data_IF_690986504537
#
_entry.id   IF_690986504537
#
_cell.length_a   1.000
_cell.length_b   1.000
_cell.length_c   1.000
_cell.angle_alpha   90.00
_cell.angle_beta   90.00
_cell.angle_gamma   90.00
#
_symmetry.space_group_name_H-M   'P 1'
#
loop_
_entity.id
_entity.type
_entity.pdbx_description
1 polymer ?
#
# COMPACT_ATOMS: atom_id res chain seq x y z
N UNK A 1 -11.71 -7.21 3.51
CA UNK A 1 -10.96 -5.80 4.36
C UNK A 1 -10.79 -6.03 5.97
N UNK A 2 -10.20 -5.33 6.81
CA UNK A 2 -10.25 -5.48 8.20
C UNK A 2 -10.71 -3.68 8.39
N UNK A 3 -9.87 -2.92 7.64
CA UNK A 3 -9.99 -1.62 7.95
C UNK A 3 -9.87 -0.62 6.94
N UNK A 4 -11.02 0.04 6.92
CA UNK A 4 -11.79 0.78 5.29
C UNK A 4 -12.13 2.24 5.27
N UNK A 5 -11.55 2.91 5.09
CA UNK A 5 -11.41 4.54 5.30
C UNK A 5 -11.62 4.86 3.75
N UNK A 6 -13.19 5.68 3.66
CA UNK A 6 -13.20 6.10 2.18
C UNK A 6 -12.59 7.62 2.09
N UNK A 7 -13.28 8.20 2.29
CA UNK A 7 -13.39 9.87 1.63
C UNK A 7 -12.81 10.40 3.32
N UNK A 8 -11.64 10.28 3.88
CA UNK A 8 -11.40 10.73 5.24
C UNK A 8 -10.11 11.80 5.29
N UNK A 9 -10.79 12.92 6.34
CA UNK A 9 -9.40 13.48 6.45
C UNK A 9 -8.54 13.71 7.62
N UNK A 10 -7.47 13.62 7.81
CA UNK A 10 -6.88 14.14 9.31
C UNK A 10 -6.98 12.50 10.10
N UNK A 11 -7.08 11.50 9.36
CA UNK A 11 -7.42 9.95 10.36
C UNK A 11 -5.80 9.86 10.76
N UNK A 12 -5.64 9.11 11.72
CA UNK A 12 -4.45 8.28 12.07
C UNK A 12 -5.04 6.53 12.17
N UNK A 13 -3.94 6.04 11.44
CA UNK A 13 -4.29 4.64 11.45
C UNK A 13 -3.14 3.63 11.74
N UNK A 14 -3.02 3.70 13.39
CA UNK A 14 -1.66 3.10 13.33
C UNK A 14 -1.75 2.76 15.02
N UNK A 15 -0.30 1.42 14.71
CA UNK A 15 -0.42 0.86 15.65
C UNK A 15 -1.50 -0.47 15.67
N UNK A 16 -1.37 -1.17 15.01
CA UNK A 16 -2.43 -1.99 14.61
C UNK A 16 -1.80 -3.32 14.11
N UNK A 17 -2.08 -4.64 14.53
CA UNK A 17 -1.73 -5.97 14.35
C UNK A 17 -3.09 -5.92 13.60
N UNK A 18 -2.71 -6.84 12.10
CA UNK A 18 -4.08 -7.14 11.42
C UNK A 18 -3.05 -8.54 10.74
N UNK A 19 -3.86 -9.60 10.48
CA UNK A 19 -3.14 -10.83 10.34
C UNK A 19 -4.62 -12.06 10.19
N UNK A 20 -4.46 -12.94 9.11
CA UNK A 20 -5.20 -13.74 8.41
C UNK A 20 -6.54 -13.32 7.91
N UNK A 21 -6.22 -12.45 6.95
CA UNK A 21 -7.66 -11.58 6.06
C UNK A 21 -7.48 -12.23 5.03
N UNK A 22 -8.83 -12.29 4.18
CA UNK A 22 -9.32 -12.96 3.19
C UNK A 22 -8.63 -12.17 2.19
N UNK A 23 -8.32 -10.73 2.38
CA UNK A 23 -8.23 -9.85 1.56
C UNK A 23 -7.48 -8.29 2.00
N UNK A 24 -7.32 -7.11 1.64
CA UNK A 24 -6.53 -6.08 1.75
C UNK A 24 -6.42 -6.00 3.32
N UNK A 25 -5.38 -5.45 3.90
CA UNK A 25 -5.35 -5.49 5.41
C UNK A 25 -6.51 -3.84 5.43
N UNK A 26 -5.63 -2.77 4.92
CA UNK A 26 -5.91 -1.45 4.89
C UNK A 26 -6.38 -1.05 3.58
N UNK A 27 -7.24 -0.37 3.64
CA UNK A 27 -8.09 0.10 2.32
C UNK A 27 -8.33 1.61 2.73
N UNK A 28 -7.37 2.70 1.63
CA UNK A 28 -7.58 4.15 2.23
C UNK A 28 -8.01 4.71 0.50
N UNK A 29 -9.75 5.36 0.80
CA UNK A 29 -9.35 6.72 0.02
C UNK A 29 -10.80 5.87 -1.08
N UNK A 30 -11.14 6.94 -2.04
CA UNK A 30 -12.17 5.53 -2.72
C UNK A 30 -12.35 6.80 -4.66
N UNK A 31 -13.73 5.87 -5.47
CA UNK A 31 -13.94 6.93 -6.63
C UNK A 31 -12.78 7.00 -7.23
N UNK A 32 -11.79 6.32 -7.42
CA UNK A 32 -11.23 5.84 -8.59
C UNK A 32 -10.29 7.36 -9.25
N UNK A 33 -10.34 8.52 -8.40
CA UNK A 33 -9.96 9.52 -8.59
C UNK A 33 -10.67 10.19 -9.75
N UNK A 34 -11.90 9.84 -10.43
CA UNK A 34 -12.38 9.77 -11.14
C UNK A 34 -13.11 11.43 -11.62
N UNK A 35 -13.51 11.39 -9.94
CA UNK A 35 -14.41 13.40 -9.85
C UNK A 35 -13.13 13.94 -9.24
N UNK A 36 -11.92 13.93 -8.97
CA UNK A 36 -11.20 14.70 -8.51
C UNK A 36 -10.86 15.55 -10.15
N UNK A 37 -10.42 16.93 -9.33
CA UNK A 37 -10.17 18.49 -9.84
C UNK A 37 -9.16 18.46 -10.72
N UNK A 38 -8.38 17.67 -10.56
CA UNK A 38 -7.03 17.21 -11.05
C UNK A 38 -6.96 16.14 -12.34
N UNK A 39 -8.31 15.09 -12.40
CA UNK A 39 -8.40 14.31 -13.49
C UNK A 39 -8.84 14.51 -14.85
N UNK A 40 -8.27 14.72 -15.45
CA UNK A 40 -8.72 15.57 -16.31
C UNK A 40 -10.10 15.04 -17.49
N UNK A 41 -10.66 15.67 -18.16
CA UNK A 41 -11.96 15.43 -18.52
C UNK A 41 -12.67 14.17 -18.95
N UNK A 42 -12.15 13.07 -18.47
CA UNK A 42 -12.77 11.78 -19.22
C UNK A 42 -13.80 11.29 -18.55
N UNK A 43 -14.27 11.93 -17.52
CA UNK A 43 -15.84 11.46 -16.85
C UNK A 43 -16.84 12.77 -16.31
N UNK A 44 -17.89 11.92 -15.99
CA UNK A 44 -19.04 12.86 -16.08
C UNK A 44 -19.34 14.02 -15.00
N UNK A 45 -18.99 14.42 -14.30
CA UNK A 45 -19.00 15.44 -13.38
C UNK A 45 -17.57 15.52 -12.20
N UNK A 46 -16.51 16.53 -12.66
CA UNK A 46 -15.14 16.29 -11.89
C UNK A 46 -16.08 17.23 -10.86
N UNK A 47 -15.86 16.66 -9.29
CA UNK A 47 -15.40 17.66 -8.06
C UNK A 47 -15.17 19.00 -8.48
N UNK A 48 -15.66 20.21 -7.79
CA UNK A 48 -15.61 21.94 -8.48
C UNK A 48 -13.91 22.08 -7.24
N UNK A 49 -14.38 21.60 -6.29
CA UNK A 49 -13.04 21.43 -5.31
C UNK A 49 -12.33 20.39 -4.78
N UNK A 50 -10.38 20.28 -4.42
CA UNK A 50 -10.14 19.02 -3.96
C UNK A 50 -10.56 18.46 -3.19
N UNK A 51 -10.22 17.14 -3.50
CA UNK A 51 -10.81 15.73 -2.53
C UNK A 51 -10.39 16.13 -1.03
N UNK A 52 -11.41 15.60 -0.19
CA UNK A 52 -11.44 16.37 0.99
C UNK A 52 -10.60 15.14 1.79
N UNK A 53 -10.38 13.85 1.04
CA UNK A 53 -9.36 12.83 1.11
C UNK A 53 -8.15 13.80 1.19
N UNK A 54 -7.40 13.39 2.48
CA UNK A 54 -5.90 14.33 2.96
C UNK A 54 -5.30 13.93 4.11
N UNK A 55 -4.12 14.15 4.41
CA UNK A 55 -3.58 14.28 5.96
C UNK A 55 -3.94 13.22 6.76
N UNK A 56 -4.01 12.09 5.75
CA UNK A 56 -4.24 10.55 6.88
C UNK A 56 -2.82 10.32 7.00
N UNK A 57 -2.72 9.32 8.23
CA UNK A 57 -1.38 8.66 8.62
C UNK A 57 -1.95 7.01 8.64
N UNK A 58 -0.86 6.35 8.07
CA UNK A 58 -1.19 5.12 8.09
C UNK A 58 0.26 4.25 8.75
N UNK A 59 0.41 4.51 9.67
CA UNK A 59 1.88 4.65 10.50
C UNK A 59 1.83 3.32 11.57
N UNK A 60 3.29 2.32 11.21
CA UNK A 60 3.29 1.50 12.28
C UNK A 60 2.39 0.79 12.33
N UNK A 61 2.05 0.00 11.57
CA UNK A 61 0.93 -1.16 11.18
C UNK A 61 1.56 -2.39 11.24
N UNK A 62 2.03 -3.57 11.85
CA UNK A 62 1.88 -4.77 11.58
C UNK A 62 0.92 -5.91 10.87
N UNK A 63 1.46 -5.95 9.14
CA UNK A 63 0.31 -6.37 8.94
C UNK A 63 0.90 -8.00 8.23
N UNK A 64 -0.04 -8.89 8.33
CA UNK A 64 0.92 -10.21 7.48
C UNK A 64 -0.35 -11.43 7.25
N UNK A 65 0.18 -11.98 6.39
CA UNK A 65 -0.64 -13.03 6.12
C UNK A 65 -2.63 -12.62 5.84
N UNK A 66 -2.00 -11.15 4.90
CA UNK A 66 -3.19 -10.87 3.98
C UNK A 66 -3.24 -11.18 2.32
N UNK A 67 -4.60 -11.00 1.75
CA UNK A 67 -5.04 -11.28 0.27
C UNK A 67 -4.90 -13.11 0.70
N UNK A 68 -5.22 -13.90 1.83
CA UNK A 68 -4.91 -14.82 1.56
C UNK A 68 -6.14 -15.28 0.90
N UNK A 69 -7.06 -15.21 0.21
CA UNK A 69 -8.11 -15.67 -0.35
C UNK A 69 -8.43 -14.72 -1.76
N UNK A 70 -8.75 -13.54 -1.73
CA UNK A 70 -8.58 -12.76 -2.69
C UNK A 70 -7.39 -12.20 -3.67
N UNK A 71 -7.26 -12.13 -4.81
CA UNK A 71 -6.26 -11.05 -5.78
C UNK A 71 -6.48 -9.40 -5.61
N UNK A 72 -6.05 -8.81 -6.55
CA UNK A 72 -6.50 -7.42 -6.82
C UNK A 72 -6.08 -6.37 -5.55
N UNK A 73 -5.23 -6.26 -4.62
CA UNK A 73 -5.01 -5.54 -3.14
C UNK A 73 -4.23 -5.89 -2.65
N UNK A 74 -3.76 -5.47 -1.58
CA UNK A 74 -2.64 -5.52 -0.68
C UNK A 74 -2.38 -5.49 1.04
N UNK A 75 -1.78 -5.39 1.49
CA UNK A 75 -1.29 -5.16 2.70
C UNK A 75 -2.31 -3.78 3.21
N UNK A 76 -1.69 -3.10 2.22
CA UNK A 76 -2.42 -1.68 2.15
C UNK A 76 -2.59 -0.95 1.03
N UNK A 77 -4.09 -0.82 0.56
CA UNK A 77 -4.78 -0.42 -0.64
C UNK A 77 -4.60 0.81 -0.40
N UNK A 78 -4.93 1.76 -1.26
CA UNK A 78 -5.28 3.23 -1.67
C UNK A 78 -5.84 3.43 -2.33
N UNK A 79 -6.78 4.62 -3.13
CA UNK A 79 -7.55 4.38 -4.41
C UNK A 79 -7.82 6.32 -4.10
N UNK A 80 -7.66 7.05 -5.27
CA UNK A 80 -8.04 8.56 -5.39
C UNK A 80 -7.23 9.33 -4.83
N UNK A 81 -7.20 10.98 -4.81
CA UNK A 81 -6.20 11.91 -4.87
C UNK A 81 -6.24 11.98 -3.08
N UNK A 82 -5.36 12.03 -2.58
CA UNK A 82 -4.93 11.75 -0.37
C UNK A 82 -3.99 13.08 -0.30
N UNK A 83 -4.10 14.15 -0.75
CA UNK A 83 -2.77 15.10 -0.74
C UNK A 83 -2.01 15.28 1.29
N UNK A 84 -0.81 14.89 0.99
CA UNK A 84 -0.40 15.01 2.66
C UNK A 84 -0.68 13.58 3.02
N UNK A 85 -0.93 12.68 2.47
CA UNK A 85 -1.11 11.16 3.17
C UNK A 85 0.12 10.87 3.26
N UNK A 86 0.62 9.92 4.44
CA UNK A 86 1.63 9.31 4.84
C UNK A 86 1.25 8.06 4.94
N UNK A 87 2.11 6.75 4.47
CA UNK A 87 2.49 5.43 4.72
C UNK A 87 3.66 4.96 5.31
N UNK A 88 3.78 5.09 6.90
CA UNK A 88 5.13 5.26 6.95
C UNK A 88 5.21 4.18 8.00
N UNK A 89 6.46 3.00 8.41
CA UNK A 89 7.04 2.32 9.25
C UNK A 89 6.77 1.16 9.32
N UNK A 90 5.17 0.72 8.51
CA UNK A 90 4.46 -0.25 8.40
C UNK A 90 5.18 -1.62 8.18
N UNK A 91 4.86 -2.44 8.62
CA UNK A 91 5.81 -4.32 8.36
C UNK A 91 4.73 -4.90 7.77
N UNK A 92 4.91 -4.91 6.57
CA UNK A 92 4.07 -6.35 5.42
C UNK A 92 4.71 -7.28 5.42
N UNK A 93 4.40 -8.48 5.37
CA UNK A 93 5.01 -10.00 5.47
C UNK A 93 3.62 -10.69 4.43
N UNK A 94 4.65 -11.68 4.28
CA UNK A 94 3.61 -13.29 3.90
C UNK A 94 2.17 -13.45 3.32
N UNK A 95 2.18 -12.03 2.42
CA UNK A 95 0.99 -11.88 1.70
C UNK A 95 0.87 -13.02 0.48
N UNK A 96 -0.47 -13.16 1.37
CA UNK A 96 -1.31 -14.62 -0.06
C UNK A 96 -0.46 -16.05 0.72
N UNK A 97 0.12 -15.92 2.01
CA UNK A 97 0.87 -17.12 2.27
C UNK A 97 2.53 -17.17 1.06
N UNK A 98 2.84 -16.35 0.65
CA UNK A 98 3.79 -16.07 -0.72
C UNK A 98 5.14 -16.18 0.95
N UNK A 99 6.22 -17.40 0.17
CA UNK A 99 7.63 -17.09 1.00
C UNK A 99 8.64 -17.01 -0.42
N UNK A 100 9.43 -16.20 -0.11
CA UNK A 100 10.21 -15.99 -0.97
C UNK A 100 10.62 -14.75 -1.53
N UNK A 101 11.77 -14.11 -2.11
CA UNK A 101 11.80 -12.66 -2.37
C UNK A 101 10.79 -12.09 -3.40
N UNK A 102 10.67 -11.33 -3.59
CA UNK A 102 9.27 -10.41 -4.29
C UNK A 102 9.92 -9.80 -5.57
N UNK A 103 9.38 -8.64 -5.98
CA UNK A 103 9.81 -7.85 -6.92
C UNK A 103 10.66 -6.69 -6.41
N UNK A 104 11.66 -6.51 -6.60
CA UNK A 104 12.67 -5.28 -6.15
C UNK A 104 12.62 -4.32 -6.56
N UNK A 105 11.61 -3.43 -6.30
CA UNK A 105 11.29 -1.78 -6.50
C UNK A 105 9.92 -2.19 -7.37
N UNK A 106 9.45 -0.81 -7.51
CA UNK A 106 8.45 -0.36 -7.66
C UNK A 106 7.74 -0.82 -9.03
N UNK A 107 6.47 -1.28 -9.18
CA UNK A 107 5.85 -1.70 -10.42
C UNK A 107 4.75 -0.79 -10.85
N UNK A 108 5.15 -0.24 -12.07
CA UNK A 108 4.06 0.59 -12.84
C UNK A 108 3.05 0.19 -13.85
N UNK A 109 1.85 0.00 -13.76
CA UNK A 109 0.97 -0.47 -14.90
C UNK A 109 -0.14 0.57 -15.46
N UNK A 110 -0.21 0.51 -16.72
CA UNK A 110 -1.11 1.90 -16.97
C UNK A 110 -1.05 1.84 -18.64
N UNK A 111 -1.91 3.03 -18.62
CA UNK A 111 -1.78 3.60 -20.51
C UNK A 111 -0.10 4.27 -20.86
N UNK A 112 0.84 3.95 -19.68
CA UNK A 112 2.03 4.40 -20.00
C UNK A 112 3.14 3.92 -19.89
N UNK A 113 2.45 2.15 -20.12
CA UNK A 113 3.30 0.70 -19.96
C UNK A 113 4.80 0.70 -20.50
N UNK A 114 4.93 1.27 -21.58
CA UNK A 114 6.04 1.07 -22.43
C UNK A 114 7.03 2.04 -21.85
N UNK A 115 7.01 2.60 -20.87
CA UNK A 115 8.34 3.71 -20.24
C UNK A 115 8.67 2.93 -19.04
N UNK A 116 8.04 1.99 -18.44
CA UNK A 116 8.16 1.23 -17.33
C UNK A 116 7.95 -0.23 -17.11
N UNK A 117 8.08 -0.25 -18.46
CA UNK A 117 7.96 -1.90 -18.53
C UNK A 117 8.92 -2.85 -18.44
N UNK A 118 8.95 -3.45 -16.99
CA UNK A 118 9.87 -4.43 -16.82
C UNK A 118 9.86 -6.09 -16.95
N UNK A 119 9.99 -6.26 -17.84
CA UNK A 119 9.76 -7.96 -18.26
C UNK A 119 9.81 -8.65 -16.88
N UNK A 120 11.09 -8.78 -16.15
CA UNK A 120 11.01 -9.62 -14.75
C UNK A 120 9.94 -9.33 -13.76
N UNK A 121 8.61 -8.34 -14.08
CA UNK A 121 7.62 -8.26 -13.12
C UNK A 121 6.49 -9.54 -13.56
N UNK A 122 7.23 -10.18 -14.64
CA UNK A 122 5.93 -11.08 -15.27
C UNK A 122 5.64 -12.42 -14.12
N UNK A 123 6.67 -12.89 -13.74
CA UNK A 123 6.19 -14.21 -12.65
C UNK A 123 5.69 -13.83 -11.86
N UNK A 124 5.57 -12.59 -10.82
CA UNK A 124 5.14 -12.09 -9.87
C UNK A 124 3.87 -12.12 -10.15
N UNK A 125 3.57 -11.61 -11.37
CA UNK A 125 2.21 -10.92 -11.86
C UNK A 125 0.93 -12.25 -11.54
N UNK A 126 1.67 -13.39 -11.60
CA UNK A 126 0.83 -14.95 -11.94
C UNK A 126 0.58 -15.30 -10.91
N UNK A 127 1.17 -14.48 -9.61
CA UNK A 127 1.12 -15.17 -8.39
C UNK A 127 -0.58 -14.83 -7.89
N UNK A 128 -1.05 -15.64 -6.59
CA UNK A 128 -1.94 -15.38 -5.85
C UNK A 128 -1.98 -14.11 -5.11
N UNK A 129 -3.02 -13.41 -4.89
CA UNK A 129 -3.32 -12.50 -3.55
C UNK A 129 -1.75 -11.34 -4.47
N UNK A 130 -1.73 -11.75 -5.68
CA UNK A 130 -1.16 -10.33 -6.27
C UNK A 130 -2.33 -8.58 -6.27
N UNK A 131 -1.41 -7.63 -6.15
CA UNK A 131 0.20 -7.22 -5.57
C UNK A 131 0.34 -7.83 -4.54
N UNK A 132 -0.19 -7.71 -3.29
CA UNK A 132 0.03 -8.05 -1.99
C UNK A 132 0.73 -6.91 -1.09
N UNK A 133 1.48 -5.99 -1.45
CA UNK A 133 2.03 -5.33 -1.13
C UNK A 133 1.39 -3.61 -0.81
N UNK A 134 1.97 -2.67 -0.73
CA UNK A 134 1.62 -1.49 -0.97
C UNK A 134 0.70 -1.40 -2.42
N UNK A 135 -0.41 -1.31 -2.25
CA UNK A 135 -1.07 -1.34 -4.04
C UNK A 135 -1.61 -0.03 -3.81
N UNK A 136 -1.31 1.12 -5.05
CA UNK A 136 -1.97 2.41 -4.83
C UNK A 136 -2.83 1.86 -6.32
N UNK A 137 -4.03 2.26 -6.27
CA UNK A 137 -4.76 1.95 -7.48
C UNK A 137 -5.19 3.37 -8.06
N UNK A 138 -6.01 2.74 -9.01
CA UNK A 138 -6.12 4.59 -9.68
C UNK A 138 -6.58 5.60 -9.02
N UNK A 139 -5.85 6.95 -9.55
CA UNK A 139 -5.81 8.10 -8.16
C UNK A 139 -4.74 8.06 -7.83
N UNK A 140 -4.39 7.46 -6.96
CA UNK A 140 -3.61 7.85 -5.94
C UNK A 140 -2.96 8.49 -6.28
N UNK A 141 -2.43 9.67 -4.99
CA UNK A 141 -1.54 10.72 -5.45
C UNK A 141 -1.73 11.43 -3.94
N UNK A 142 -0.05 12.16 -4.46
CA UNK A 142 -0.03 13.01 -3.16
C UNK A 142 0.19 12.26 -1.69
N UNK A 143 0.67 11.41 -1.74
CA UNK A 143 0.99 9.79 -1.15
C UNK A 143 2.72 9.58 -0.79
N UNK A 144 3.52 10.07 0.69
CA UNK A 144 4.78 9.71 0.94
C UNK A 144 4.20 8.38 1.32
N UNK A 145 5.62 7.02 1.19
CA UNK A 145 5.64 6.34 1.34
C UNK A 145 6.99 5.72 2.10
N UNK A 146 7.16 5.94 3.24
CA UNK A 146 8.67 5.69 3.44
C UNK A 146 8.85 4.88 4.89
N UNK A 147 10.16 4.62 5.07
CA UNK A 147 10.56 3.27 6.30
C UNK A 147 9.25 2.22 6.14
N UNK A 148 9.13 1.79 5.08
CA UNK A 148 7.86 0.62 5.45
C UNK A 148 9.03 -0.56 5.20
N UNK A 149 8.96 -1.63 6.02
CA UNK A 149 9.44 -3.08 5.70
C UNK A 149 8.38 -4.22 4.90
N UNK A 150 9.01 -4.19 3.85
CA UNK A 150 7.98 -5.55 3.22
C UNK A 150 9.23 -6.86 3.15
N UNK A 151 8.47 -7.84 3.59
CA UNK A 151 9.23 -9.20 2.89
C UNK A 151 8.36 -10.19 2.31
N UNK A 152 8.53 -11.70 1.52
CA UNK A 152 7.73 -12.79 1.50
C UNK A 152 6.12 -11.87 0.59
N UNK A 153 6.42 -11.01 -0.12
CA UNK A 153 5.05 -10.31 -0.86
C UNK A 153 5.87 -10.35 -2.35
N UNK A 154 5.03 -10.62 -3.34
CA UNK A 154 4.93 -10.99 -4.78
C UNK A 154 5.13 -9.28 -5.10
N UNK A 155 4.72 -8.43 -5.00
CA UNK A 155 5.24 -7.42 -5.57
C UNK A 155 4.70 -6.03 -4.44
N UNK A 156 5.96 -5.58 -3.65
CA UNK A 156 5.87 -5.15 -2.69
C UNK A 156 5.61 -3.74 -2.96
N UNK A 157 5.73 -2.76 -3.61
CA UNK A 157 4.95 -1.62 -4.54
C UNK A 157 4.64 -1.89 -5.85
N UNK A 158 3.37 -1.50 -5.61
CA UNK A 158 2.29 -2.07 -6.99
C UNK A 158 1.71 -0.79 -7.69
N UNK A 159 1.54 0.52 -8.72
CA UNK A 159 1.07 1.57 -8.85
C UNK A 159 0.34 1.08 -9.91
N UNK A 160 -1.21 0.39 -10.18
CA UNK A 160 -2.08 0.94 -10.93
C UNK A 160 -2.87 2.67 -11.58
N UNK A 161 -2.31 2.61 -12.88
CA UNK A 161 -2.58 3.58 -13.63
C UNK A 161 -3.32 4.04 -15.08
N UNK A 162 -4.85 4.27 -14.53
CA UNK A 162 -5.86 4.39 -15.75
C UNK A 162 -6.27 5.27 -15.89
N UNK A 163 -5.53 6.77 -15.56
CA UNK A 163 -6.00 7.59 -15.56
C UNK A 163 -4.89 9.20 -15.69
N UNK A 164 -4.18 9.54 -15.37
CA UNK A 164 -2.87 10.57 -15.77
C UNK A 164 -1.69 10.09 -14.45
N UNK A 165 -0.73 10.87 -14.79
CA UNK A 165 0.85 10.94 -13.82
C UNK A 165 0.38 11.12 -12.63
N UNK A 166 -0.45 10.47 -11.42
CA UNK A 166 -0.72 10.71 -10.12
C UNK A 166 0.35 10.12 -9.63
N UNK A 167 1.07 8.78 -10.10
CA UNK A 167 2.65 8.44 -9.26
C UNK A 167 3.59 9.67 -9.49
N UNK A 168 4.10 10.38 -10.34
CA UNK A 168 5.18 11.65 -10.02
C UNK A 168 4.44 12.41 -8.60
N UNK A 169 3.50 12.43 -7.95
CA UNK A 169 3.38 12.37 -6.68
C UNK A 169 3.29 11.90 -5.56
N UNK A 170 3.47 10.49 -5.89
CA UNK A 170 4.08 9.45 -4.97
C UNK A 170 5.29 9.57 -4.49
N UNK A 171 5.39 9.88 -3.13
CA UNK A 171 7.60 9.92 -3.03
C UNK A 171 7.81 8.91 -1.95
N UNK A 172 8.42 7.85 -2.57
CA UNK A 172 9.32 6.13 -2.18
C UNK A 172 10.55 6.76 -1.63
N UNK A 173 10.60 6.14 -0.50
CA UNK A 173 12.04 6.64 0.83
C UNK A 173 12.57 5.65 1.88
N UNK A 174 13.34 5.34 1.51
CA UNK A 174 14.28 4.26 2.74
C UNK A 174 12.94 2.92 2.98
N UNK A 175 12.59 2.52 2.00
CA UNK A 175 11.62 1.60 2.37
C UNK A 175 12.82 0.29 2.00
N UNK A 176 12.43 -0.75 2.57
CA UNK A 176 13.32 -2.06 3.31
C UNK A 176 12.52 -3.12 2.17
N UNK A 177 12.85 -4.14 0.89
CA UNK A 177 12.39 -4.41 0.15
C UNK A 177 13.04 -6.14 0.38
N UNK A 178 12.44 -7.52 0.34
CA UNK A 178 13.20 -8.54 0.40
C UNK A 178 14.11 -8.57 1.75
N UNK A 179 14.01 -7.82 2.83
CA UNK A 179 14.43 -8.01 4.30
C UNK A 179 13.91 -9.03 5.07
N UNK A 180 14.60 -10.05 5.62
CA UNK A 180 13.96 -10.54 6.82
C UNK A 180 14.20 -10.58 7.77
N UNK A 181 13.63 -10.97 8.51
CA UNK A 181 14.04 -11.15 10.30
C UNK A 181 15.55 -12.08 10.15
N UNK A 182 17.03 -11.48 10.26
CA UNK A 182 17.60 -12.16 10.16
C UNK A 182 19.20 -11.99 9.06
N UNK A 183 18.11 -11.50 8.51
CA UNK A 183 19.29 -11.00 6.69
C UNK A 183 20.09 -9.56 6.96
N UNK A 184 21.22 -9.47 6.39
CA UNK A 184 21.89 -8.47 6.49
C UNK A 184 20.89 -7.30 5.92
N UNK A 185 20.90 -6.18 6.70
CA UNK A 185 20.08 -4.79 6.19
C UNK A 185 18.80 -4.94 7.01
N UNK A 186 18.26 -5.79 7.47
CA UNK A 186 16.70 -5.80 8.31
C UNK A 186 16.83 -4.64 9.27
N UNK A 187 15.75 -4.01 9.13
CA UNK A 187 16.29 -2.50 10.68
C UNK A 187 15.05 -2.94 11.39
N UNK A 188 15.78 -4.09 12.50
CA UNK A 188 15.29 -4.59 13.91
C UNK A 188 14.74 -3.38 14.55
N UNK A 189 15.44 -2.33 14.90
CA UNK A 189 14.38 -1.33 15.43
C UNK A 189 13.43 -0.62 15.11
N UNK A 190 13.04 -0.58 13.62
CA UNK A 190 12.07 -0.32 13.03
C UNK A 190 10.94 -0.86 12.86
N UNK A 191 11.44 -2.37 12.79
CA UNK A 191 10.15 -3.51 12.88
C UNK A 191 9.64 -3.69 14.04
N UNK A 192 10.69 -3.50 15.14
CA UNK A 192 9.81 -3.20 16.56
C UNK A 192 8.90 -2.38 16.87
N UNK A 193 8.99 -0.98 16.56
CA UNK A 193 7.93 -0.07 16.27
C UNK A 193 6.56 -0.20 15.91
N UNK A 194 6.32 -1.59 14.81
CA UNK A 194 5.48 -2.08 14.28
C UNK A 194 4.72 -2.81 15.08
N UNK A 195 3.09 -2.75 14.86
CA UNK A 195 2.43 -3.41 15.35
C UNK A 195 1.60 -2.56 16.77
N UNK A 196 0.74 -3.68 17.73
CA UNK A 196 0.39 -3.22 19.02
C UNK A 196 1.74 -2.94 20.12
N UNK A 197 1.38 -1.64 20.41
CA UNK A 197 2.04 -1.00 21.58
C UNK A 197 2.31 -1.65 22.66
N UNK A 198 2.92 -1.34 23.65
CA UNK A 198 3.22 -2.27 24.70
C UNK A 198 2.25 -2.50 25.71
N UNK A 199 1.35 -1.23 25.86
CA UNK A 199 0.40 -0.58 26.74
C UNK A 199 -0.98 -1.72 26.54
N UNK A 200 -0.87 -2.28 24.97
CA UNK A 200 -1.75 -3.30 24.20
C UNK A 200 -1.74 -4.49 24.43
N UNK A 201 -0.78 -4.79 24.62
CA UNK A 201 -0.07 -6.11 23.86
C UNK A 201 -0.78 -7.39 24.26
N UNK A 202 -1.61 -7.17 25.91
CA UNK A 202 -2.45 -8.11 26.06
C UNK A 202 -3.24 -8.55 24.95
N UNK A 203 -3.78 -7.59 24.22
CA UNK A 203 -4.57 -8.13 23.22
C UNK A 203 -4.29 -9.21 22.13
N UNK A 204 -3.02 -9.77 22.21
CA UNK A 204 -2.57 -10.86 21.14
C UNK A 204 -2.53 -12.21 22.12
N UNK A 205 -2.36 -11.95 23.39
CA UNK A 205 -2.80 -13.54 24.63
C UNK A 205 -4.08 -13.81 24.50
N UNK A 206 -5.21 -13.15 23.97
CA UNK A 206 -6.47 -13.72 24.06
C UNK A 206 -7.13 -14.47 23.13
#
# INVERSE_FOLDING_TARGET
VAVIGGYIQDCSISHNEIYDVSYSAISLGWGWGRSDVSVGPKRPTPWKEPSVCMRNRILYNHIYRCMMTLCDGGGIYTIGCMTGTSIIGNYIHESAGFHGDGYDGVVICGYQTEEFYDPKREPFMKLTGVPGGIYQDEGSRGIEISNNILHDVPLPFFYHNQIDKGYTMVEYKDNYINKRPGDEGFPVELAACAGVEPEYKFLLDA
#
